data_IF_221269535683
#
_entry.id   IF_221269535683
#
_cell.length_a   1.000
_cell.length_b   1.000
_cell.length_c   1.000
_cell.angle_alpha   90.00
_cell.angle_beta   90.00
_cell.angle_gamma   90.00
#
_symmetry.space_group_name_H-M   'P 1'
#
loop_
_entity.id
_entity.type
_entity.pdbx_description
1 polymer ?
#
# COMPACT_ATOMS: atom_id res chain seq x y z
N UNK A 1 21.59 2.90 -16.17
CA UNK A 1 20.66 4.01 -16.74
C UNK A 1 21.26 5.35 -16.23
N UNK A 2 21.67 6.64 -16.64
CA UNK A 2 21.94 7.70 -15.70
C UNK A 2 20.78 8.45 -14.72
N UNK A 3 21.03 8.48 -13.82
CA UNK A 3 19.74 8.95 -12.72
C UNK A 3 19.65 10.82 -13.26
N UNK A 4 19.01 11.15 -13.97
CA UNK A 4 18.89 13.00 -13.82
C UNK A 4 18.48 13.32 -12.18
N UNK A 5 18.72 14.60 -12.20
CA UNK A 5 18.81 15.33 -11.10
C UNK A 5 17.46 15.28 -10.89
N UNK A 6 16.47 15.53 -11.46
CA UNK A 6 14.99 15.29 -11.48
C UNK A 6 14.78 13.91 -10.43
N UNK A 7 14.94 12.87 -11.33
CA UNK A 7 14.69 11.47 -10.78
C UNK A 7 15.39 11.47 -8.91
N UNK A 8 16.41 12.03 -9.28
CA UNK A 8 16.88 11.94 -7.69
C UNK A 8 16.03 12.67 -6.42
N UNK A 9 15.72 13.90 -6.84
CA UNK A 9 15.14 14.51 -6.21
C UNK A 9 13.54 13.85 -5.65
N UNK A 10 12.71 13.22 -6.75
CA UNK A 10 11.52 12.58 -6.65
C UNK A 10 11.95 11.06 -5.96
N UNK A 11 13.00 10.58 -5.80
CA UNK A 11 12.98 9.15 -5.21
C UNK A 11 13.51 9.91 -4.11
N UNK A 12 13.75 10.89 -3.75
CA UNK A 12 14.48 11.07 -2.20
C UNK A 12 12.73 11.63 -1.53
N UNK A 13 11.80 12.14 -2.18
CA UNK A 13 10.69 12.61 -1.50
C UNK A 13 10.05 11.36 -1.82
N UNK A 14 9.81 10.01 -1.94
CA UNK A 14 9.05 8.86 -2.22
C UNK A 14 9.25 8.15 -1.15
N UNK A 15 10.79 8.51 -0.49
CA UNK A 15 11.58 7.52 0.08
C UNK A 15 10.86 7.65 1.60
N UNK A 16 10.28 8.53 2.22
CA UNK A 16 9.51 8.76 3.36
C UNK A 16 8.29 8.91 3.46
N UNK A 17 7.48 8.42 2.31
CA UNK A 17 6.37 8.20 2.14
C UNK A 17 5.96 6.58 1.83
N UNK A 18 6.81 6.33 1.54
CA UNK A 18 7.15 4.53 1.46
C UNK A 18 7.25 4.20 3.26
N UNK A 19 8.28 4.58 3.80
CA UNK A 19 8.11 3.92 5.65
C UNK A 19 6.56 4.25 5.70
N UNK A 20 6.14 5.16 5.89
CA UNK A 20 5.48 6.08 6.57
C UNK A 20 3.54 5.08 5.89
N UNK A 21 3.84 4.73 4.35
CA UNK A 21 2.91 3.45 4.10
C UNK A 21 3.19 2.40 4.69
N UNK A 22 4.40 1.94 4.84
CA UNK A 22 4.70 0.31 5.37
C UNK A 22 4.07 0.25 6.86
N UNK A 23 4.49 1.16 7.66
CA UNK A 23 4.15 1.49 8.92
C UNK A 23 2.22 1.36 9.54
N UNK A 24 1.70 2.28 8.67
CA UNK A 24 0.45 2.00 8.41
C UNK A 24 0.18 0.72 8.29
N UNK A 25 0.62 -0.18 6.88
CA UNK A 25 -0.29 -1.80 6.98
C UNK A 25 0.47 -2.21 7.91
N UNK A 26 1.77 -2.17 8.68
CA UNK A 26 1.90 -3.29 9.92
C UNK A 26 0.97 -3.04 10.99
N UNK A 27 0.50 -1.51 11.24
CA UNK A 27 0.05 -0.82 12.51
C UNK A 27 -1.63 -1.44 11.91
N UNK A 28 -1.86 -1.73 10.83
CA UNK A 28 -3.22 -2.20 10.12
C UNK A 28 -2.97 -4.00 10.44
N UNK A 29 -2.02 -4.69 10.02
CA UNK A 29 -1.79 -6.13 10.03
C UNK A 29 -2.06 -6.29 11.96
N UNK A 30 -1.04 -5.60 12.62
CA UNK A 30 -1.22 -5.98 14.29
C UNK A 30 -2.68 -5.56 14.62
N UNK A 31 -3.39 -4.45 14.49
CA UNK A 31 -4.79 -3.90 14.51
C UNK A 31 -5.38 -5.10 14.17
N UNK A 32 -5.32 -5.71 13.23
CA UNK A 32 -6.36 -7.43 12.63
C UNK A 32 -6.15 -8.36 13.41
N UNK A 33 -4.82 -8.66 13.65
CA UNK A 33 -4.87 -9.93 14.44
C UNK A 33 -5.10 -9.36 16.44
N UNK A 34 -5.47 -8.88 16.69
CA UNK A 34 -5.70 -8.00 17.88
C UNK A 34 -7.04 -7.78 18.08
N UNK A 35 -8.24 -7.55 16.73
CA UNK A 35 -9.48 -7.29 16.28
C UNK A 35 -9.94 -8.64 16.14
N UNK A 36 -9.58 -10.03 15.83
CA UNK A 36 -9.73 -11.30 15.37
C UNK A 36 -10.68 -11.83 15.89
N UNK A 37 -10.87 -11.52 17.44
CA UNK A 37 -11.41 -11.73 18.57
C UNK A 37 -12.74 -10.77 18.97
N UNK A 38 -12.81 -9.37 18.77
CA UNK A 38 -13.70 -8.42 19.00
C UNK A 38 -14.64 -7.75 17.82
N UNK A 39 -15.56 -8.35 18.03
CA UNK A 39 -17.17 -8.55 17.01
C UNK A 39 -17.73 -7.12 17.03
N UNK A 40 -17.22 -5.99 17.26
CA UNK A 40 -17.30 -4.58 17.49
C UNK A 40 -17.23 -4.12 15.84
N UNK A 41 -18.36 -3.50 15.44
CA UNK A 41 -18.74 -2.95 14.22
C UNK A 41 -18.08 -1.55 14.36
N UNK A 42 -17.81 -0.86 15.14
CA UNK A 42 -17.55 0.44 15.77
C UNK A 42 -16.21 0.82 15.69
N UNK A 43 -15.41 -0.34 16.28
CA UNK A 43 -14.10 -0.17 16.16
C UNK A 43 -13.46 -0.81 14.63
N UNK A 44 -14.30 -1.23 14.34
CA UNK A 44 -13.81 -1.35 12.51
C UNK A 44 -13.99 -0.36 11.50
N UNK A 45 -14.95 0.40 12.30
CA UNK A 45 -15.24 1.42 11.50
C UNK A 45 -14.49 2.43 11.64
N UNK A 46 -14.16 2.75 12.63
CA UNK A 46 -12.91 3.67 14.08
C UNK A 46 -11.69 3.48 12.93
N UNK A 47 -11.54 2.28 12.94
CA UNK A 47 -10.24 1.64 12.41
C UNK A 47 -9.93 1.91 10.72
N UNK A 48 -11.09 2.23 10.20
CA UNK A 48 -10.96 2.27 9.10
C UNK A 48 -10.95 3.81 8.56
N UNK A 49 -11.61 4.59 9.41
CA UNK A 49 -11.31 5.86 8.86
C UNK A 49 -9.86 6.40 9.15
N UNK A 50 -8.98 6.00 10.24
CA UNK A 50 -7.98 6.02 10.54
C UNK A 50 -6.77 5.44 9.38
N UNK A 51 -7.37 4.81 9.10
CA UNK A 51 -6.57 3.88 7.68
C UNK A 51 -6.68 4.54 6.54
N UNK A 52 -7.83 5.16 6.31
CA UNK A 52 -7.95 6.11 5.53
C UNK A 52 -7.06 7.68 5.29
N UNK A 53 -7.61 8.29 6.41
CA UNK A 53 -6.80 9.59 6.89
C UNK A 53 -5.12 9.25 6.94
N UNK A 54 -4.43 8.26 6.94
CA UNK A 54 -2.95 8.02 7.23
C UNK A 54 -2.39 7.24 6.07
N UNK A 55 -3.32 6.52 5.17
CA UNK A 55 -2.51 6.63 3.91
C UNK A 55 -3.17 6.55 2.32
N UNK A 56 -4.18 7.32 2.50
CA UNK A 56 -4.89 7.88 1.17
C UNK A 56 -4.43 8.59 0.17
N UNK A 57 -3.90 9.90 0.38
CA UNK A 57 -3.20 11.02 0.37
C UNK A 57 -1.89 10.52 -0.34
N UNK A 58 -0.92 9.67 0.59
CA UNK A 58 0.52 9.42 0.79
C UNK A 58 0.78 7.95 -0.46
N UNK A 59 -0.55 6.90 -0.18
CA UNK A 59 -0.46 5.61 -1.06
C UNK A 59 -1.44 6.43 -2.54
N UNK A 60 -1.98 7.24 -2.83
CA UNK A 60 -2.62 8.31 -4.38
C UNK A 60 -1.04 8.73 -4.55
N UNK A 61 -0.27 9.64 -4.42
CA UNK A 61 0.83 10.33 -4.80
C UNK A 61 2.05 9.27 -4.94
N UNK A 62 2.02 8.24 -4.24
CA UNK A 62 3.44 6.84 -4.40
C UNK A 62 2.70 5.84 -5.83
N UNK A 63 1.38 5.89 -6.13
CA UNK A 63 0.56 5.41 -6.99
C UNK A 63 1.00 5.61 -8.37
N UNK A 64 0.94 7.31 -8.71
CA UNK A 64 0.75 8.04 -9.77
C UNK A 64 2.00 7.78 -10.42
N UNK A 65 3.41 7.75 -9.77
CA UNK A 65 4.69 7.14 -10.15
C UNK A 65 5.14 6.06 -10.76
N UNK A 66 3.54 5.04 -10.82
CA UNK A 66 3.97 3.27 -10.23
C UNK A 66 4.15 2.92 -11.99
N UNK A 67 4.03 3.39 -13.14
CA UNK A 67 4.16 2.92 -14.59
C UNK A 67 5.56 3.68 -14.99
N UNK A 68 6.06 4.70 -13.78
CA UNK A 68 7.23 4.97 -14.61
C UNK A 68 8.65 4.81 -14.49
N UNK A 69 9.14 4.65 -15.80
CA UNK A 69 10.37 3.64 -16.02
C UNK A 69 11.12 3.70 -14.72
N UNK A 70 11.67 5.28 -14.15
CA UNK A 70 12.35 5.59 -13.19
C UNK A 70 11.59 5.37 -12.16
N UNK A 71 10.43 4.91 -11.99
CA UNK A 71 10.19 4.25 -10.48
C UNK A 71 11.02 2.64 -10.18
N UNK A 72 11.36 2.85 -8.90
CA UNK A 72 12.58 2.23 -8.21
C UNK A 72 11.82 0.74 -7.87
N UNK A 73 12.84 -0.17 -8.26
CA UNK A 73 12.53 -1.69 -8.00
C UNK A 73 11.77 -2.29 -6.59
N UNK A 74 12.53 -1.52 -5.21
CA UNK A 74 12.45 -1.38 -3.99
C UNK A 74 10.76 -0.53 -3.95
N UNK A 75 10.03 0.16 -4.73
CA UNK A 75 8.54 0.88 -4.04
C UNK A 75 8.00 -0.65 -4.80
N UNK A 76 8.06 -1.07 -6.12
CA UNK A 76 7.02 -2.45 -6.37
C UNK A 76 7.68 -3.32 -5.23
N UNK A 77 8.57 -3.62 -4.86
CA UNK A 77 8.44 -4.60 -3.54
C UNK A 77 7.38 -3.93 -2.70
N UNK A 78 7.48 -2.80 -2.15
CA UNK A 78 6.48 -2.35 -1.21
C UNK A 78 4.99 -2.89 -1.11
N UNK A 79 4.53 -2.61 -2.69
CA UNK A 79 3.29 -2.75 -3.30
C UNK A 79 2.74 -3.94 -2.78
N UNK A 80 4.06 -5.23 -3.21
CA UNK A 80 3.76 -6.51 -3.37
C UNK A 80 3.53 -7.22 -1.61
N UNK A 81 4.77 -6.09 -0.90
CA UNK A 81 4.63 -6.70 0.87
C UNK A 81 3.35 -6.37 1.35
N UNK A 82 2.36 -5.22 0.71
CA UNK A 82 1.15 -4.59 1.16
C UNK A 82 -0.57 -5.24 0.74
N UNK A 83 0.10 -5.88 0.04
CA UNK A 83 -1.44 -6.58 -0.48
C UNK A 83 -1.75 -7.26 -0.08
N UNK A 84 -0.84 -8.85 0.90
CA UNK A 84 -1.47 -9.93 1.43
C UNK A 84 -2.36 -9.26 2.51
N UNK A 85 -1.84 -8.03 3.10
CA UNK A 85 -2.52 -6.95 4.26
C UNK A 85 -4.09 -6.77 3.98
N UNK A 86 -3.84 -6.60 2.48
CA UNK A 86 -5.33 -6.04 2.47
C UNK A 86 -6.32 -7.11 1.63
N UNK A 87 -5.81 -8.17 1.39
CA UNK A 87 -6.53 -9.43 1.39
C UNK A 87 -6.64 -10.00 2.70
N UNK A 88 -6.01 -9.65 3.99
CA UNK A 88 -6.17 -10.17 5.06
C UNK A 88 -7.20 -9.52 6.19
N UNK A 89 -7.70 -8.02 5.62
CA UNK A 89 -8.46 -7.27 6.11
C UNK A 89 -10.20 -7.63 5.37
N UNK A 90 -9.98 -7.98 4.12
CA UNK A 90 -11.38 -8.39 2.95
C UNK A 90 -11.81 -9.50 3.70
N UNK A 91 -10.56 -10.71 3.99
CA UNK A 91 -11.13 -11.82 4.88
C UNK A 91 -11.66 -11.36 5.98
N UNK A 92 -11.11 -10.90 7.18
CA UNK A 92 -11.49 -10.40 8.06
C UNK A 92 -12.72 -9.32 8.12
N UNK A 93 -13.08 -8.77 7.43
CA UNK A 93 -14.40 -7.82 7.34
C UNK A 93 -14.71 -7.89 6.06
N UNK A 94 -15.47 -9.22 5.41
CA UNK A 94 -16.12 -9.04 3.94
C UNK A 94 -17.62 -8.54 3.93
N UNK A 95 -17.90 -7.62 5.00
CA UNK A 95 -18.68 -7.02 4.49
C UNK A 95 -18.78 -4.75 4.68
N UNK A 96 -17.16 -5.10 4.75
CA UNK A 96 -16.43 -3.54 5.01
C UNK A 96 -15.66 -3.70 3.35
N UNK A 97 -15.84 -2.60 2.90
CA UNK A 97 -14.61 -2.31 1.49
C UNK A 97 -13.65 -1.69 2.32
N UNK A 98 -12.10 -1.49 2.02
CA UNK A 98 -11.74 -0.47 1.84
C UNK A 98 -11.73 0.82 1.34
N UNK A 99 -11.42 2.31 2.01
CA UNK A 99 -11.67 3.35 1.57
C UNK A 99 -11.44 3.30 -0.16
N UNK A 100 -12.40 4.06 -0.81
CA UNK A 100 -11.94 4.22 -2.25
C UNK A 100 -10.50 4.83 -2.67
N UNK A 101 -9.91 5.94 -2.09
CA UNK A 101 -8.70 6.45 -1.39
C UNK A 101 -7.62 5.66 -1.35
N UNK A 102 -7.48 4.07 -0.85
CA UNK A 102 -6.65 3.11 -1.12
C UNK A 102 -7.06 1.97 -1.85
N UNK A 103 -8.53 1.37 -2.20
CA UNK A 103 -8.51 0.26 -2.78
C UNK A 103 -8.51 0.96 -4.37
N UNK A 104 -8.69 2.14 -5.09
CA UNK A 104 -8.38 2.25 -6.06
C UNK A 104 -6.61 2.00 -6.67
N UNK A 105 -5.79 1.87 -5.74
CA UNK A 105 -4.49 2.18 -5.60
C UNK A 105 -3.67 0.69 -5.66
N UNK A 106 -4.69 0.09 -4.55
CA UNK A 106 -4.18 -1.28 -4.86
C UNK A 106 -4.66 -1.95 -5.49
N UNK A 107 -2.97 -2.46 -6.10
CA UNK A 107 -2.49 -3.24 -7.69
C UNK A 107 -3.63 -3.81 -8.41
N UNK A 108 -3.99 -3.75 -9.45
CA UNK A 108 -4.52 -4.57 -10.41
C UNK A 108 -4.03 -6.07 -10.49
N UNK A 109 -4.83 -7.30 -10.61
CA UNK A 109 -3.83 -8.17 -10.57
C UNK A 109 -2.84 -8.23 -11.71
N UNK A 110 -2.98 -7.89 -12.92
CA UNK A 110 -2.19 -7.57 -14.12
C UNK A 110 -1.25 -6.29 -14.34
N UNK A 111 -0.92 -5.84 -13.22
CA UNK A 111 0.55 -4.80 -12.39
C UNK A 111 1.33 -5.56 -11.47
N UNK A 112 0.27 -6.13 -10.95
CA UNK A 112 1.11 -7.31 -9.66
C UNK A 112 1.57 -8.16 -10.30
N UNK A 113 1.46 -8.84 -11.50
CA UNK A 113 1.86 -9.86 -12.17
C UNK A 113 2.71 -9.28 -12.95
N UNK A 114 3.03 -8.32 -13.56
CA UNK A 114 4.31 -7.38 -14.21
C UNK A 114 5.13 -7.57 -13.17
N UNK A 115 4.89 -6.67 -12.08
CA UNK A 115 5.87 -6.45 -11.24
C UNK A 115 6.84 -7.79 -10.14
N UNK A 116 5.80 -8.74 -10.29
CA UNK A 116 6.66 -9.97 -9.42
C UNK A 116 7.00 -10.83 -10.79
N UNK A 117 6.74 -10.02 -11.68
CA UNK A 117 7.61 -10.81 -13.27
C UNK A 117 9.37 -10.02 -13.15
N UNK A 118 9.20 -8.59 -13.29
CA UNK A 118 10.97 -7.84 -12.93
C UNK A 118 11.58 -8.04 -12.27
N UNK A 119 11.00 -8.57 -10.91
CA UNK A 119 11.41 -8.77 -9.53
C UNK A 119 11.91 -10.00 -9.81
N UNK A 120 11.46 -11.01 -10.25
CA UNK A 120 12.17 -12.47 -10.35
C UNK A 120 13.52 -12.74 -11.93
N UNK A 121 13.31 -11.42 -12.27
CA UNK A 121 14.49 -11.46 -13.72
C UNK A 121 15.69 -10.24 -12.98
N UNK A 122 16.04 -10.15 -11.99
CA UNK A 122 16.94 -9.54 -11.54
C UNK A 122 18.04 -10.98 -10.37
#
# INVERSE_FOLDING_TARGET
MEVSSLMLVIIQALYPLEEQILAAFKDLHDSLEEMGNAGSTALRLMFLCKLDKTLGDNLATFAEHADEPWFPVPYAELLLTIAPVCDSFADCFPTLSLPESISSHILDADKQHGWETELKLE
#
